data_IF_066576737363
#
_entry.id   IF_066576737363
#
_cell.length_a   1.000
_cell.length_b   1.000
_cell.length_c   1.000
_cell.angle_alpha   90.00
_cell.angle_beta   90.00
_cell.angle_gamma   90.00
#
_symmetry.space_group_name_H-M   'P 1'
#
loop_
_entity.id
_entity.type
_entity.pdbx_description
1 polymer ?
#
# COMPACT_ATOMS: atom_id res chain seq x y z
N UNK A 1 -11.77 -4.17 -10.11
CA UNK A 1 -11.06 -5.01 -9.38
C UNK A 1 -9.72 -5.40 -9.39
N UNK A 2 -8.97 -5.13 -8.08
CA UNK A 2 -7.37 -5.37 -8.24
C UNK A 2 -7.17 -6.69 -6.82
N UNK A 3 -6.09 -7.06 -7.02
CA UNK A 3 -5.79 -8.13 -6.02
C UNK A 3 -4.05 -8.17 -6.15
N UNK A 4 -3.58 -7.52 -5.28
CA UNK A 4 -2.39 -7.17 -5.13
C UNK A 4 -2.20 -8.56 -4.50
N UNK A 5 -2.54 -9.31 -3.63
CA UNK A 5 -2.05 -10.70 -2.91
C UNK A 5 -1.79 -11.34 -3.62
N UNK A 6 -2.54 -11.70 -5.72
CA UNK A 6 -2.27 -12.84 -6.20
C UNK A 6 -1.70 -12.49 -7.54
N UNK A 7 -0.75 -11.21 -7.26
CA UNK A 7 0.10 -11.01 -8.50
C UNK A 7 1.17 -11.62 -8.22
N UNK A 8 1.43 -12.10 -9.64
CA UNK A 8 2.62 -12.81 -9.74
C UNK A 8 4.18 -12.41 -10.48
N UNK A 9 4.82 -13.43 -9.81
CA UNK A 9 6.36 -13.17 -10.75
C UNK A 9 6.00 -13.51 -11.89
N UNK A 10 7.29 -13.06 -12.95
CA UNK A 10 7.26 -13.29 -14.15
C UNK A 10 8.82 -13.62 -14.92
N UNK A 11 8.75 -14.47 -15.60
CA UNK A 11 10.16 -14.46 -16.22
C UNK A 11 9.74 -14.08 -17.70
N UNK A 12 11.03 -13.53 -18.19
CA UNK A 12 11.35 -13.25 -20.15
C UNK A 12 11.01 -14.86 -20.42
N UNK A 13 10.48 -14.81 -21.72
CA UNK A 13 10.74 -15.50 -22.67
C UNK A 13 12.06 -15.67 -23.49
N UNK A 14 12.46 -16.83 -23.60
CA UNK A 14 13.76 -17.34 -24.20
C UNK A 14 14.36 -18.13 -23.89
N UNK A 15 15.57 -18.65 -23.67
CA UNK A 15 16.34 -19.18 -23.47
C UNK A 15 17.33 -18.71 -22.29
N UNK A 16 17.63 -19.59 -21.47
CA UNK A 16 17.68 -18.96 -19.80
C UNK A 16 19.17 -18.75 -20.18
N UNK A 17 19.69 -17.46 -19.50
CA UNK A 17 21.21 -17.42 -20.07
C UNK A 17 21.98 -17.92 -18.44
N UNK A 18 23.47 -18.18 -19.53
CA UNK A 18 24.18 -18.49 -18.21
C UNK A 18 24.56 -17.66 -17.32
N UNK A 19 24.47 -18.00 -15.98
CA UNK A 19 24.74 -17.33 -14.84
C UNK A 19 23.46 -16.76 -14.09
N UNK A 20 22.16 -17.34 -14.26
CA UNK A 20 21.42 -16.95 -13.57
C UNK A 20 20.30 -16.66 -14.54
N UNK A 21 18.58 -16.55 -14.15
CA UNK A 21 17.66 -15.80 -14.12
C UNK A 21 17.00 -15.09 -13.13
N UNK A 22 16.16 -13.99 -13.24
CA UNK A 22 15.73 -13.22 -12.88
C UNK A 22 14.47 -13.46 -12.53
N UNK A 23 13.62 -13.87 -11.97
CA UNK A 23 11.75 -13.32 -12.26
C UNK A 23 11.27 -12.16 -11.37
N UNK A 24 10.82 -11.43 -11.92
CA UNK A 24 10.69 -9.80 -11.59
C UNK A 24 9.08 -10.15 -11.01
N UNK A 25 8.80 -9.46 -10.37
CA UNK A 25 7.66 -8.73 -9.23
C UNK A 25 6.89 -7.56 -10.31
N UNK A 26 5.47 -8.50 -10.80
CA UNK A 26 5.03 -7.22 -11.49
C UNK A 26 4.15 -6.66 -10.60
N UNK A 27 4.18 -6.64 -9.14
CA UNK A 27 3.66 -5.49 -8.28
C UNK A 27 4.56 -3.98 -8.71
N UNK A 28 6.08 -4.86 -8.25
CA UNK A 28 7.14 -3.89 -8.61
C UNK A 28 7.23 -3.70 -9.88
N UNK A 29 7.07 -4.54 -10.59
CA UNK A 29 7.60 -3.92 -11.91
C UNK A 29 6.65 -2.81 -13.36
N UNK A 30 5.34 -3.41 -12.65
CA UNK A 30 3.92 -2.95 -13.94
C UNK A 30 3.33 -2.04 -12.93
N UNK A 31 3.13 -1.99 -11.58
CA UNK A 31 2.25 -1.09 -10.58
C UNK A 31 3.44 0.20 -10.39
N UNK A 32 4.59 -0.13 -9.74
CA UNK A 32 5.06 0.66 -9.05
C UNK A 32 6.28 1.42 -9.18
N UNK A 33 6.94 1.34 -10.83
CA UNK A 33 8.28 1.33 -10.97
C UNK A 33 7.79 2.36 -12.28
N UNK A 34 8.53 3.67 -12.04
CA UNK A 34 8.33 4.21 -13.43
C UNK A 34 9.14 4.21 -14.13
N UNK A 35 8.71 4.20 -15.46
CA UNK A 35 9.20 3.50 -16.50
C UNK A 35 10.25 4.63 -16.99
N UNK A 36 10.12 6.14 -16.97
CA UNK A 36 11.10 6.71 -17.61
C UNK A 36 12.38 6.79 -16.73
N UNK A 37 12.08 6.80 -15.15
CA UNK A 37 12.99 7.33 -14.47
C UNK A 37 13.50 6.03 -13.53
N UNK A 38 12.76 4.86 -13.85
CA UNK A 38 13.25 3.81 -13.15
C UNK A 38 13.58 4.00 -11.42
N UNK A 39 12.68 4.48 -11.12
CA UNK A 39 12.20 4.66 -9.64
C UNK A 39 11.36 4.14 -9.02
N UNK A 40 11.02 3.73 -7.90
CA UNK A 40 10.06 3.61 -7.07
C UNK A 40 9.14 4.68 -7.04
N UNK A 41 7.35 4.40 -6.97
CA UNK A 41 6.43 5.52 -7.29
C UNK A 41 7.04 6.97 -5.79
N UNK A 42 7.48 5.78 -4.78
CA UNK A 42 7.28 6.75 -3.38
C UNK A 42 8.76 8.17 -3.58
N UNK A 43 9.79 7.66 -4.78
CA UNK A 43 10.87 8.28 -5.08
C UNK A 43 9.93 9.67 -5.46
N UNK A 44 9.40 9.45 -6.33
CA UNK A 44 8.54 10.49 -6.90
C UNK A 44 8.13 11.19 -5.88
N UNK A 45 7.09 10.89 -5.35
CA UNK A 45 5.78 11.38 -4.09
C UNK A 45 7.68 12.28 -3.57
N UNK A 46 8.65 11.81 -3.00
CA UNK A 46 9.99 12.46 -2.48
C UNK A 46 10.52 13.88 -3.14
N UNK A 47 10.63 13.54 -4.60
CA UNK A 47 10.81 14.48 -5.61
C UNK A 47 9.44 15.86 -5.51
N UNK A 48 8.33 15.44 -5.13
CA UNK A 48 7.37 16.38 -4.78
C UNK A 48 7.39 17.18 -3.68
N UNK A 49 7.84 16.79 -2.65
CA UNK A 49 7.92 16.84 -1.01
C UNK A 49 8.95 17.52 -0.98
N UNK A 50 10.02 17.51 -2.11
CA UNK A 50 11.37 18.51 -1.86
C UNK A 50 10.72 19.98 -2.78
N UNK A 51 11.14 19.32 -3.80
CA UNK A 51 10.11 20.96 -4.33
C UNK A 51 9.01 22.16 -3.67
N UNK A 52 7.76 21.07 -3.06
CA UNK A 52 6.79 22.18 -2.43
C UNK A 52 6.88 22.43 -0.86
N UNK A 53 8.08 21.73 -0.24
CA UNK A 53 8.96 21.75 1.01
C UNK A 53 7.95 21.16 2.11
N UNK A 54 7.45 20.36 1.78
CA UNK A 54 6.33 19.22 2.67
C UNK A 54 7.07 18.70 2.93
N UNK A 55 7.03 18.77 4.56
CA UNK A 55 8.10 18.08 5.65
C UNK A 55 7.52 16.93 6.07
N UNK A 56 8.06 15.78 6.83
CA UNK A 56 8.24 14.61 7.30
C UNK A 56 7.08 14.82 8.60
N UNK A 57 6.83 16.13 9.06
CA UNK A 57 6.08 16.18 9.98
C UNK A 57 4.35 16.39 9.69
N UNK A 58 4.69 17.03 8.66
CA UNK A 58 3.10 17.35 7.76
C UNK A 58 2.47 16.27 7.17
N UNK A 59 3.41 15.15 6.67
CA UNK A 59 2.88 14.01 6.40
C UNK A 59 1.89 13.01 7.63
N UNK A 60 3.35 13.29 8.15
CA UNK A 60 2.82 12.20 9.25
C UNK A 60 1.73 12.77 10.03
N UNK A 61 1.01 14.16 10.20
CA UNK A 61 0.01 14.35 10.82
C UNK A 61 -1.26 14.09 9.88
N UNK A 62 -0.99 14.09 8.52
CA UNK A 62 -2.29 14.23 7.44
C UNK A 62 -2.43 12.33 7.70
N UNK A 63 -1.34 11.98 7.98
CA UNK A 63 -1.30 9.78 8.17
C UNK A 63 -1.90 9.56 9.19
N UNK A 64 -2.18 10.37 9.86
CA UNK A 64 -2.68 9.54 11.67
C UNK A 64 -4.13 10.41 11.35
N UNK A 65 -4.46 11.93 10.91
CA UNK A 65 -5.64 12.05 10.74
C UNK A 65 -6.61 11.66 9.57
N UNK A 66 -5.64 10.74 9.18
CA UNK A 66 -7.21 9.76 7.78
C UNK A 66 -7.08 9.00 8.63
N UNK A 67 -6.05 7.99 9.41
CA UNK A 67 -6.60 6.75 10.36
C UNK A 67 -7.69 6.77 11.37
N UNK A 68 -7.52 8.12 11.79
CA UNK A 68 -8.78 8.74 12.89
C UNK A 68 -10.06 8.87 11.99
N UNK A 69 -10.02 9.45 11.18
CA UNK A 69 -11.30 9.37 9.88
C UNK A 69 -11.77 8.69 9.58
N UNK A 70 -11.24 7.90 9.15
CA UNK A 70 -11.35 5.87 8.87
C UNK A 70 -12.37 5.36 10.43
N UNK A 71 -11.67 5.87 10.92
CA UNK A 71 -12.20 5.18 12.55
C UNK A 71 -13.40 5.92 12.35
N UNK A 72 -13.47 6.98 12.64
CA UNK A 72 -15.01 7.74 13.13
C UNK A 72 -15.85 7.47 12.28
N UNK A 73 -15.75 7.23 10.83
CA UNK A 73 -16.33 7.38 9.71
C UNK A 73 -17.14 5.47 9.71
N UNK A 74 -16.24 4.70 9.83
CA UNK A 74 -16.86 3.30 10.49
C UNK A 74 -17.32 3.22 12.02
N UNK A 75 -16.77 3.92 12.80
CA UNK A 75 -17.43 3.71 14.29
C UNK A 75 -19.35 4.24 13.85
N UNK A 76 -19.09 5.48 13.11
CA UNK A 76 -20.53 6.14 12.76
C UNK A 76 -21.38 5.34 11.41
N UNK A 77 -20.88 3.81 11.37
CA UNK A 77 -21.82 2.99 10.42
C UNK A 77 -21.73 4.22 8.97
N UNK A 78 -20.89 4.98 8.41
CA UNK A 78 -21.51 5.89 7.26
C UNK A 78 -21.31 4.56 5.81
N UNK A 79 -20.15 3.74 5.87
CA UNK A 79 -20.07 2.99 5.02
C UNK A 79 -21.66 1.69 4.73
N UNK A 80 -22.46 2.13 5.84
CA UNK A 80 -23.33 0.62 5.83
C UNK A 80 -24.33 0.46 4.11
N UNK A 81 -24.03 1.91 3.51
CA UNK A 81 -24.88 1.64 2.80
C UNK A 81 -23.86 1.31 0.98
N UNK A 82 -22.39 1.27 1.69
CA UNK A 82 -21.33 1.17 0.44
C UNK A 82 -20.67 0.07 -0.01
N UNK A 83 -21.00 -0.59 1.43
CA UNK A 83 -19.42 -1.88 1.35
C UNK A 83 -20.69 -2.68 1.41
N UNK A 84 -20.75 -3.81 0.56
CA UNK A 84 -21.08 -5.40 0.95
C UNK A 84 -20.00 -6.17 1.40
N UNK A 85 -20.26 -6.68 2.27
CA UNK A 85 -20.10 -7.86 2.82
C UNK A 85 -19.71 -8.90 2.16
N UNK A 86 -18.29 -9.66 2.02
CA UNK A 86 -17.63 -11.22 1.33
C UNK A 86 -17.34 -11.99 2.53
N UNK A 87 -17.88 -13.38 2.18
CA UNK A 87 -18.01 -14.55 2.94
C UNK A 87 -16.87 -15.31 2.40
N UNK A 88 -15.93 -15.52 2.95
CA UNK A 88 -14.82 -16.52 2.95
C UNK A 88 -15.25 -17.82 3.66
N UNK A 89 -14.95 -18.39 2.05
CA UNK A 89 -15.19 -19.78 2.73
C UNK A 89 -13.86 -20.83 2.17
N UNK A 90 -13.61 -21.59 3.68
CA UNK A 90 -12.00 -22.52 3.33
C UNK A 90 -12.74 -24.37 3.79
N UNK A 91 -12.01 -24.59 2.69
CA UNK A 91 -12.92 -26.15 3.11
C UNK A 91 -12.67 -26.76 4.79
N UNK A 92 -12.95 -27.88 5.31
CA UNK A 92 -12.64 -27.72 6.91
C UNK A 92 -12.59 -26.65 7.66
N UNK A 93 -12.84 -25.21 7.66
CA UNK A 93 -12.58 -23.84 8.16
C UNK A 93 -14.00 -23.30 8.58
N UNK A 94 -14.46 -22.47 9.57
CA UNK A 94 -15.50 -21.83 9.67
C UNK A 94 -15.49 -20.70 8.40
N UNK A 95 -16.56 -20.27 8.36
CA UNK A 95 -16.23 -18.79 7.55
C UNK A 95 -16.49 -17.69 7.69
N UNK A 96 -15.62 -17.01 7.26
CA UNK A 96 -15.21 -15.81 7.85
C UNK A 96 -16.11 -14.64 6.94
N UNK A 97 -16.61 -14.06 7.29
CA UNK A 97 -17.60 -12.81 6.67
C UNK A 97 -16.39 -11.59 6.91
N UNK A 98 -15.85 -10.71 6.11
CA UNK A 98 -15.76 -9.22 5.52
C UNK A 98 -16.49 -8.47 5.27
N UNK A 99 -16.78 -7.56 6.28
CA UNK A 99 -17.70 -6.97 6.58
C UNK A 99 -16.99 -5.34 6.50
N UNK A 100 -16.06 -5.15 6.64
CA UNK A 100 -15.16 -3.64 7.70
C UNK A 100 -13.69 -3.93 6.54
N UNK A 101 -13.45 -2.96 5.99
CA UNK A 101 -12.07 -2.42 5.80
C UNK A 101 -11.20 -2.87 6.94
N UNK A 102 -9.75 -3.79 6.67
CA UNK A 102 -9.18 -4.35 7.45
C UNK A 102 -8.39 -2.91 7.87
N UNK A 103 -7.80 -2.37 6.78
CA UNK A 103 -6.24 -1.52 7.29
C UNK A 103 -6.48 -0.44 7.95
N UNK A 104 -7.57 0.37 8.40
CA UNK A 104 -7.77 1.14 9.34
C UNK A 104 -7.53 0.96 10.68
N UNK A 105 -7.37 -0.35 11.06
CA UNK A 105 -7.31 -0.98 12.36
C UNK A 105 -5.71 -1.13 12.56
N UNK A 106 -4.80 -1.38 11.42
CA UNK A 106 -3.24 -2.01 11.29
C UNK A 106 -2.15 -0.90 11.67
N UNK A 107 -2.48 0.45 13.20
CA UNK A 107 -1.94 1.73 13.26
C UNK A 107 -1.50 1.66 14.10
N UNK A 108 -0.37 2.16 14.61
CA UNK A 108 0.35 2.31 16.28
C UNK A 108 0.93 3.86 16.01
N UNK A 109 -0.16 4.47 16.38
CA UNK A 109 0.00 6.22 16.57
C UNK A 109 1.68 6.30 17.11
N UNK A 110 2.11 5.56 18.12
CA UNK A 110 2.93 6.00 18.93
C UNK A 110 4.54 5.70 17.79
N UNK A 111 4.63 4.98 16.76
CA UNK A 111 5.22 4.21 16.00
C UNK A 111 5.31 5.40 14.94
N UNK A 112 4.31 6.14 14.57
CA UNK A 112 4.51 6.77 13.57
C UNK A 112 5.98 7.63 12.82
N UNK A 113 6.15 8.73 13.74
CA UNK A 113 6.86 9.59 13.83
C UNK A 113 8.00 9.11 13.82
N UNK A 114 8.59 7.61 14.63
CA UNK A 114 10.21 6.42 14.34
C UNK A 114 10.14 6.13 13.44
N UNK A 115 9.35 5.90 12.49
CA UNK A 115 9.32 4.79 10.87
C UNK A 115 10.49 5.84 10.59
N UNK A 116 11.55 4.70 10.01
CA UNK A 116 12.40 5.00 9.18
C UNK A 116 11.62 5.47 7.40
N UNK A 117 12.37 6.09 6.95
CA UNK A 117 11.98 5.93 5.60
C UNK A 117 12.34 5.21 4.66
N UNK A 118 11.59 4.78 3.76
CA UNK A 118 11.71 3.34 3.22
C UNK A 118 11.89 3.64 1.78
N UNK A 119 12.10 4.61 0.94
CA UNK A 119 12.09 4.90 -0.51
C UNK A 119 13.62 6.03 -0.27
N UNK A 120 13.75 6.92 0.55
CA UNK A 120 14.73 7.78 0.12
C UNK A 120 15.58 7.97 1.45
N UNK A 121 17.15 7.27 1.89
CA UNK A 121 17.75 7.36 3.02
C UNK A 121 18.13 8.67 3.47
N UNK A 122 18.53 9.74 2.55
CA UNK A 122 19.01 11.18 2.43
C UNK A 122 17.74 12.03 2.37
N UNK A 123 17.59 13.05 3.68
CA UNK A 123 16.55 13.59 3.40
C UNK A 123 15.12 13.48 2.88
N UNK A 124 14.82 11.86 3.21
CA UNK A 124 13.62 11.34 3.08
C UNK A 124 12.35 11.53 3.86
N UNK A 125 11.27 11.53 3.59
CA UNK A 125 10.06 12.62 4.01
C UNK A 125 8.84 11.00 4.46
N UNK A 126 8.88 9.85 3.28
CA UNK A 126 8.04 9.09 3.15
C UNK A 126 7.80 8.02 3.98
N UNK A 127 7.18 7.16 4.44
CA UNK A 127 7.77 6.04 5.39
C UNK A 127 6.05 5.19 5.05
N UNK A 128 5.86 4.16 5.95
CA UNK A 128 4.95 2.92 5.49
C UNK A 128 4.13 3.85 5.95
N UNK A 129 4.05 4.02 7.00
CA UNK A 129 3.08 5.07 7.36
C UNK A 129 2.07 5.93 7.16
N UNK A 130 3.11 6.86 6.41
CA UNK A 130 2.59 7.79 5.33
C UNK A 130 2.32 7.68 4.05
N UNK A 131 2.46 6.70 3.67
CA UNK A 131 2.02 5.92 2.01
C UNK A 131 0.66 5.05 2.56
N UNK A 132 0.44 4.66 1.30
CA UNK A 132 -0.83 4.08 0.92
C UNK A 132 -0.12 2.47 1.18
N UNK A 133 -0.92 1.47 1.66
CA UNK A 133 -0.51 0.11 1.30
C UNK A 133 -0.83 -0.67 0.43
N UNK A 134 -0.56 -2.33 0.29
CA UNK A 134 -1.43 -2.83 -0.96
C UNK A 134 -2.41 -3.45 -0.79
N UNK A 135 -3.50 -3.14 -1.50
CA UNK A 135 -5.02 -3.82 -0.96
C UNK A 135 -5.25 -4.69 -2.23
N UNK A 136 -6.21 -5.53 -1.67
CA UNK A 136 -7.31 -6.35 -2.44
C UNK A 136 -8.65 -5.72 -2.28
N UNK A 137 -9.58 -5.21 -3.75
CA UNK A 137 -10.25 -4.58 -3.58
C UNK A 137 -10.98 -4.37 -4.97
N UNK A 138 -12.59 -3.96 -5.20
CA UNK A 138 -13.42 -3.61 -6.17
C UNK A 138 -14.43 -2.59 -5.77
N UNK A 139 -14.71 -1.90 -6.75
CA UNK A 139 -15.90 -1.20 -6.79
C UNK A 139 -16.52 -1.10 -8.71
N UNK A 140 -17.57 -1.19 -8.14
CA UNK A 140 -18.46 -1.21 -9.28
C UNK A 140 -19.97 -0.38 -9.60
#
# INVERSE_FOLDING_TARGET
MESMSNVPYVMSRGATPYGGVKLEDLIVKDGLTDVYNKIHMGNCAENTAKKMNISRQEQDTYALSSYTRSKEAWDAGKFASEITPITISVKGKPDVVVKEDEEYKRVDFSKVPKLKTVFQKENGTITAANASTLNDGAAA
#
